data_IF_763889515143
#
_entry.id   IF_763889515143
#
_cell.length_a   1.000
_cell.length_b   1.000
_cell.length_c   1.000
_cell.angle_alpha   90.00
_cell.angle_beta   90.00
_cell.angle_gamma   90.00
#
_symmetry.space_group_name_H-M   'P 1'
#
loop_
_entity.id
_entity.type
_entity.pdbx_description
1 polymer ?
#
# COMPACT_ATOMS: atom_id res chain seq x y z
N UNK A 1 2.26 7.74 -10.11
CA UNK A 1 1.91 8.09 -8.84
C UNK A 1 2.86 7.08 -8.62
N UNK A 2 2.95 7.29 -7.20
CA UNK A 2 3.89 6.16 -6.22
C UNK A 2 3.43 4.61 -6.33
N UNK A 3 2.20 4.59 -6.56
CA UNK A 3 1.89 3.04 -6.14
C UNK A 3 2.80 2.34 -7.64
N UNK A 4 2.45 3.34 -8.98
CA UNK A 4 3.24 2.83 -10.49
C UNK A 4 5.00 2.63 -10.20
N UNK A 5 5.85 3.75 -9.24
CA UNK A 5 7.06 3.23 -8.73
C UNK A 5 7.57 1.83 -7.90
N UNK A 6 6.15 1.47 -7.19
CA UNK A 6 6.40 0.27 -6.25
C UNK A 6 6.18 -0.30 -7.10
N UNK A 7 5.31 -0.80 -8.18
CA UNK A 7 4.79 -2.04 -8.74
C UNK A 7 6.50 -1.97 -9.57
N UNK A 8 6.83 -0.60 -10.44
CA UNK A 8 7.65 -0.98 -11.32
C UNK A 8 9.09 -1.64 -10.46
N UNK A 9 9.52 -1.15 -9.47
CA UNK A 9 10.50 -1.96 -8.76
C UNK A 9 10.66 -3.19 -8.19
N UNK A 10 8.92 -3.60 -8.00
CA UNK A 10 8.64 -5.19 -7.56
C UNK A 10 8.63 -5.69 -8.98
N UNK A 11 8.38 -5.21 -10.48
CA UNK A 11 8.73 -5.89 -11.45
C UNK A 11 10.21 -6.24 -11.64
N UNK A 12 10.99 -4.67 -11.21
CA UNK A 12 12.17 -5.03 -11.77
C UNK A 12 13.24 -6.38 -10.82
N UNK A 13 12.77 -6.31 -9.61
CA UNK A 13 13.48 -7.32 -8.48
C UNK A 13 12.71 -8.51 -8.93
N UNK A 14 11.55 -8.92 -9.09
CA UNK A 14 11.28 -10.12 -9.71
C UNK A 14 11.90 -10.81 -11.06
N UNK A 15 12.37 -9.39 -12.39
CA UNK A 15 13.09 -9.91 -13.41
C UNK A 15 14.55 -10.45 -12.78
N UNK A 16 15.08 -9.88 -11.94
CA UNK A 16 16.31 -10.01 -11.32
C UNK A 16 16.40 -11.28 -10.58
N UNK A 17 15.28 -12.39 -10.11
CA UNK A 17 15.12 -13.29 -9.65
C UNK A 17 14.95 -12.68 -8.12
N UNK A 18 14.89 -12.28 -7.48
CA UNK A 18 15.13 -11.85 -5.61
C UNK A 18 13.56 -12.18 -5.16
N UNK A 19 12.65 -12.41 -6.13
CA UNK A 19 11.42 -12.61 -6.07
C UNK A 19 10.55 -13.32 -6.86
N UNK A 20 9.27 -14.32 -6.34
CA UNK A 20 8.60 -15.20 -7.37
C UNK A 20 7.80 -14.15 -7.51
N UNK A 21 7.22 -14.09 -8.73
CA UNK A 21 6.27 -13.13 -9.30
C UNK A 21 4.73 -14.14 -8.50
N UNK A 22 4.30 -12.89 -7.96
CA UNK A 22 2.51 -13.33 -7.37
C UNK A 22 3.25 -13.25 -5.95
N UNK A 23 4.15 -13.31 -4.67
CA UNK A 23 4.12 -13.58 -3.67
C UNK A 23 3.50 -12.48 -2.94
N UNK A 24 3.28 -10.68 -3.75
CA UNK A 24 3.12 -10.00 -3.07
C UNK A 24 1.75 -9.90 -2.40
N UNK A 25 1.46 -9.77 -0.69
CA UNK A 25 -0.11 -10.31 -0.07
C UNK A 25 0.20 -9.10 0.83
N UNK A 26 -1.03 -8.34 1.15
CA UNK A 26 -1.35 -7.57 1.80
C UNK A 26 -1.96 -8.02 3.26
N UNK A 27 -0.95 -8.26 4.09
CA UNK A 27 -1.29 -8.99 5.29
C UNK A 27 -1.31 -10.21 5.58
N UNK A 28 -1.10 -10.66 4.83
CA UNK A 28 -0.58 -12.21 4.04
C UNK A 28 -2.00 -13.02 3.43
N UNK A 29 -2.95 -11.57 3.07
CA UNK A 29 -3.86 -11.93 1.92
C UNK A 29 -3.18 -12.24 0.83
N UNK A 30 -3.93 -12.12 -0.43
CA UNK A 30 -3.45 -12.24 -1.62
C UNK A 30 -4.09 -11.35 -2.16
N UNK A 31 -3.04 -10.02 -2.95
CA UNK A 31 -3.98 -9.01 -3.05
C UNK A 31 -5.16 -8.54 -3.48
N UNK A 32 -5.70 -10.14 -4.77
CA UNK A 32 -7.12 -9.87 -5.32
C UNK A 32 -8.26 -10.42 -4.26
N UNK A 33 -7.48 -10.96 -2.99
CA UNK A 33 -9.11 -10.94 -2.42
C UNK A 33 -8.73 -10.26 -1.34
N UNK A 34 -7.83 -9.29 -1.42
CA UNK A 34 -8.15 -8.04 -0.42
C UNK A 34 -8.61 -7.24 -0.81
N UNK A 35 -8.70 -6.77 -2.67
CA UNK A 35 -9.05 -6.14 -3.43
C UNK A 35 -11.10 -6.42 -3.35
N UNK A 36 -11.37 -7.43 -3.19
CA UNK A 36 -12.49 -7.93 -3.36
C UNK A 36 -13.47 -7.74 -2.12
N UNK A 37 -12.15 -8.24 -0.37
CA UNK A 37 -12.83 -8.18 0.46
C UNK A 37 -12.50 -6.92 1.49
N UNK A 38 -12.21 -5.55 0.33
CA UNK A 38 -11.52 -4.36 1.64
C UNK A 38 -12.56 -4.39 2.71
N UNK A 39 -11.92 -4.10 3.63
CA UNK A 39 -12.87 -3.25 4.96
C UNK A 39 -12.10 -2.84 5.64
N UNK A 40 -12.64 -1.51 5.61
CA UNK A 40 -12.12 0.09 6.54
C UNK A 40 -11.59 -0.42 7.74
N UNK A 41 -10.48 0.24 8.20
CA UNK A 41 -9.67 -0.03 9.51
C UNK A 41 -10.02 0.60 10.09
N UNK A 42 -11.08 0.50 10.87
CA UNK A 42 -11.33 1.70 12.18
C UNK A 42 -10.85 2.20 13.07
N UNK A 43 -9.97 1.44 13.56
CA UNK A 43 -9.14 1.04 14.86
C UNK A 43 -8.11 2.23 14.19
N UNK A 44 -7.47 2.23 12.78
CA UNK A 44 -6.64 3.02 12.33
C UNK A 44 -7.23 4.59 11.81
N UNK A 45 -8.01 4.03 11.24
CA UNK A 45 -8.87 5.69 10.39
C UNK A 45 -10.10 5.53 11.20
N UNK A 46 -10.36 6.06 12.55
CA UNK A 46 -11.75 6.32 13.17
C UNK A 46 -13.00 7.39 12.34
N UNK A 47 -13.63 6.43 12.03
CA UNK A 47 -14.85 7.17 10.85
C UNK A 47 -15.89 8.20 12.02
N UNK A 48 -15.33 8.55 13.14
CA UNK A 48 -15.85 9.51 13.52
C UNK A 48 -15.27 10.97 13.69
N UNK A 49 -13.72 10.77 13.46
CA UNK A 49 -12.64 11.70 13.34
C UNK A 49 -12.63 12.55 11.60
N UNK A 50 -12.61 14.20 12.01
CA UNK A 50 -12.93 14.94 10.98
C UNK A 50 -12.24 14.48 9.04
N UNK A 51 -12.80 13.78 8.37
CA UNK A 51 -12.21 13.68 6.69
C UNK A 51 -10.77 13.93 6.59
N UNK A 52 -10.75 16.05 6.98
CA UNK A 52 -9.59 16.50 6.80
C UNK A 52 -8.50 15.68 7.52
N UNK A 53 -8.67 15.21 8.82
CA UNK A 53 -7.35 14.60 9.31
C UNK A 53 -7.23 13.58 9.05
N UNK A 54 -8.03 12.40 8.22
CA UNK A 54 -8.07 10.98 8.18
C UNK A 54 -7.30 11.34 6.72
N UNK A 55 -7.42 12.38 5.69
CA UNK A 55 -7.09 12.92 4.33
C UNK A 55 -5.58 13.61 4.96
N UNK A 56 -5.23 13.92 5.73
CA UNK A 56 -3.78 14.49 5.94
C UNK A 56 -3.20 13.28 6.74
N UNK A 57 -3.60 12.72 7.31
CA UNK A 57 -2.67 11.13 8.02
C UNK A 57 -2.41 10.58 6.72
N UNK A 58 -3.18 10.08 6.06
CA UNK A 58 -3.07 9.46 4.61
C UNK A 58 -2.14 9.79 3.51
N UNK A 59 -2.57 11.42 3.63
CA UNK A 59 -1.53 11.84 2.35
C UNK A 59 0.19 11.69 3.13
N UNK A 60 0.43 12.72 4.57
CA UNK A 60 1.48 12.18 5.14
C UNK A 60 2.41 10.16 5.20
N UNK A 61 1.35 9.98 5.44
CA UNK A 61 2.40 8.27 5.31
C UNK A 61 2.49 8.17 3.86
N UNK A 62 1.62 8.27 2.84
CA UNK A 62 2.00 8.26 1.36
C UNK A 62 3.58 9.08 1.01
N UNK A 63 3.31 10.33 1.32
CA UNK A 63 4.70 11.11 1.47
C UNK A 63 5.71 10.21 1.89
N UNK A 64 5.41 10.08 3.17
CA UNK A 64 6.91 9.31 3.69
C UNK A 64 7.28 8.07 3.11
N UNK A 65 6.27 7.01 2.86
CA UNK A 65 6.33 6.17 1.72
C UNK A 65 7.32 6.38 0.30
N UNK A 66 7.17 7.55 -0.54
CA UNK A 66 8.05 8.22 -1.33
C UNK A 66 9.17 8.46 -1.02
N UNK A 67 9.59 9.41 -0.13
CA UNK A 67 10.98 9.51 0.72
C UNK A 67 11.55 8.80 0.90
N UNK A 68 11.60 7.47 1.82
CA UNK A 68 11.99 6.16 2.03
C UNK A 68 12.06 5.20 0.53
N UNK A 69 11.70 5.52 -0.06
CA UNK A 69 11.84 4.80 -1.81
C UNK A 69 12.89 5.35 -2.59
N UNK A 70 13.50 6.87 -2.23
CA UNK A 70 14.27 7.97 -2.91
C UNK A 70 15.76 7.34 -2.62
#
# INVERSE_FOLDING_TARGET
GISHKIRRQIEDLECAGGVEPGTLTVDGVPVDSYLTRFVWDEGKYPVNAPLKETVASIQSQVTKIEDDMK
#
